data_IF_742638802033
#
_entry.id   IF_742638802033
#
_cell.length_a   1.000
_cell.length_b   1.000
_cell.length_c   1.000
_cell.angle_alpha   90.00
_cell.angle_beta   90.00
_cell.angle_gamma   90.00
#
_symmetry.space_group_name_H-M   'P 1'
#
loop_
_entity.id
_entity.type
_entity.pdbx_description
1 polymer ?
#
# COMPACT_ATOMS: atom_id res chain seq x y z
N UNK A 1 14.30 18.11 -6.32
CA UNK A 1 14.87 16.61 -5.62
C UNK A 1 15.62 15.45 -6.54
N UNK A 2 15.34 14.93 -7.18
CA UNK A 2 15.74 13.98 -8.19
C UNK A 2 17.40 14.40 -8.95
N UNK A 3 17.49 15.42 -9.12
CA UNK A 3 19.00 15.94 -9.30
C UNK A 3 19.35 16.22 -8.44
N UNK A 4 19.52 16.17 -6.98
CA UNK A 4 20.26 16.58 -6.09
C UNK A 4 20.72 14.61 -5.37
N UNK A 5 19.33 14.36 -5.40
CA UNK A 5 19.73 12.75 -5.32
C UNK A 5 20.48 11.39 -6.55
N UNK A 6 20.48 12.36 -7.78
CA UNK A 6 21.26 11.58 -8.56
C UNK A 6 23.02 11.88 -8.20
N UNK A 7 23.39 12.34 -6.81
CA UNK A 7 24.62 12.88 -7.02
C UNK A 7 25.27 12.35 -5.35
N UNK A 8 24.44 11.47 -5.00
CA UNK A 8 24.85 10.58 -3.79
C UNK A 8 25.75 9.33 -3.87
N UNK A 9 25.77 8.49 -5.06
CA UNK A 9 26.68 7.69 -5.36
C UNK A 9 28.12 7.98 -5.65
N UNK A 10 28.82 7.40 -5.46
CA UNK A 10 30.31 7.39 -5.43
C UNK A 10 30.63 7.17 -6.69
N UNK A 11 31.49 7.47 -7.58
CA UNK A 11 31.66 7.82 -9.48
C UNK A 11 33.32 7.45 -9.29
N UNK A 12 33.75 7.49 -10.21
CA UNK A 12 34.98 8.11 -10.62
C UNK A 12 35.81 8.94 -9.97
N UNK A 13 34.95 10.25 -9.40
CA UNK A 13 35.77 11.65 -8.94
C UNK A 13 35.71 11.49 -7.37
N UNK A 14 35.80 10.03 -6.72
CA UNK A 14 35.96 9.96 -5.19
C UNK A 14 35.02 10.33 -4.38
N UNK A 15 33.93 11.34 -4.56
CA UNK A 15 32.86 11.45 -4.03
C UNK A 15 32.12 11.39 -3.91
N UNK A 16 31.05 10.63 -3.09
CA UNK A 16 29.59 10.28 -2.78
C UNK A 16 29.80 8.92 -2.04
N UNK A 17 28.90 7.95 -2.08
CA UNK A 17 28.27 6.81 -1.31
C UNK A 17 28.64 5.41 -2.37
N UNK A 18 29.41 4.33 -1.65
CA UNK A 18 29.55 2.96 -2.44
C UNK A 18 28.11 2.28 -2.05
N UNK A 19 27.45 1.79 -2.77
CA UNK A 19 26.07 0.97 -2.44
C UNK A 19 26.64 -0.28 -1.60
N UNK A 20 27.71 -0.79 -1.59
CA UNK A 20 27.93 -1.87 -0.87
C UNK A 20 28.48 -1.44 0.23
N UNK A 21 29.59 -0.45 0.55
CA UNK A 21 29.92 0.16 1.82
C UNK A 21 28.20 0.14 2.35
N UNK A 22 27.55 1.21 2.39
CA UNK A 22 26.35 1.34 2.98
C UNK A 22 25.98 -0.20 3.13
N UNK A 23 25.53 -0.61 2.39
CA UNK A 23 24.88 -2.07 2.66
C UNK A 23 25.38 -2.57 3.82
N UNK A 24 26.75 -3.35 3.78
CA UNK A 24 27.38 -4.12 4.78
C UNK A 24 27.57 -3.22 5.78
N UNK A 25 27.59 -1.53 6.09
CA UNK A 25 27.14 -0.96 7.41
C UNK A 25 26.55 -0.69 7.58
N UNK A 26 25.18 -1.30 7.24
CA UNK A 26 23.35 -1.89 8.35
C UNK A 26 23.98 -3.22 8.53
N UNK A 27 24.07 -2.94 9.86
CA UNK A 27 24.16 -4.31 10.96
C UNK A 27 23.75 -4.20 11.97
N UNK A 28 22.99 -5.30 12.69
CA UNK A 28 22.11 -5.20 14.01
C UNK A 28 22.70 -6.23 15.08
N UNK A 29 21.65 -6.47 16.22
CA UNK A 29 22.55 -7.33 17.14
C UNK A 29 21.11 -8.56 16.66
N UNK A 30 19.96 -8.37 16.45
CA UNK A 30 18.88 -9.15 15.76
C UNK A 30 19.47 -9.56 14.07
N UNK A 31 20.11 -9.06 13.44
CA UNK A 31 20.07 -9.27 11.89
C UNK A 31 21.55 -10.17 11.77
N UNK A 32 21.84 -10.40 12.02
CA UNK A 32 23.44 -11.19 12.00
C UNK A 32 24.24 -10.02 11.11
N UNK A 33 24.92 -11.09 10.09
CA UNK A 33 25.61 -10.21 9.23
C UNK A 33 25.18 -9.32 8.27
N UNK A 34 23.50 -8.75 8.75
CA UNK A 34 23.22 -7.66 8.17
C UNK A 34 22.79 -7.69 6.70
N UNK A 35 23.21 -6.71 5.73
CA UNK A 35 22.57 -6.82 4.29
C UNK A 35 23.94 -7.16 3.66
N UNK A 36 25.26 -8.01 3.97
CA UNK A 36 25.78 -8.58 3.15
C UNK A 36 25.33 -9.75 2.19
N UNK A 37 26.04 -8.99 1.10
CA UNK A 37 25.68 -10.35 -0.26
C UNK A 37 24.75 -10.11 -0.78
N UNK A 38 23.46 -8.95 -0.33
CA UNK A 38 22.75 -8.27 -1.16
C UNK A 38 23.29 -7.36 -2.35
N UNK A 39 24.38 -6.97 -2.18
CA UNK A 39 24.80 -6.40 -3.51
C UNK A 39 25.28 -7.03 -4.23
N UNK A 40 25.87 -8.05 -3.99
CA UNK A 40 26.01 -8.84 -5.42
C UNK A 40 24.85 -10.01 -5.94
N UNK A 41 23.89 -10.11 -4.77
CA UNK A 41 22.85 -10.51 -5.40
C UNK A 41 22.05 -9.79 -6.50
N UNK A 42 21.73 -8.30 -6.39
CA UNK A 42 21.34 -7.42 -6.82
C UNK A 42 22.30 -7.15 -8.41
N UNK A 43 23.69 -7.29 -8.31
CA UNK A 43 23.93 -7.08 -9.50
C UNK A 43 24.61 -8.22 -10.30
N UNK A 44 24.44 -9.34 -9.87
CA UNK A 44 24.36 -11.04 -10.60
C UNK A 44 23.56 -11.41 -10.90
N UNK A 45 21.79 -11.48 -9.88
CA UNK A 45 20.82 -11.68 -10.68
C UNK A 45 19.53 -10.59 -11.25
N UNK A 46 19.33 -10.76 -12.61
CA UNK A 46 17.95 -10.02 -13.29
C UNK A 46 16.91 -10.37 -12.43
N UNK A 47 16.41 -11.84 -11.98
CA UNK A 47 15.39 -12.19 -11.79
C UNK A 47 15.63 -11.73 -9.94
N UNK A 48 16.19 -11.13 -9.57
CA UNK A 48 16.39 -10.24 -7.76
C UNK A 48 15.92 -9.17 -8.36
N UNK A 49 16.36 -8.33 -9.36
CA UNK A 49 16.32 -7.11 -9.86
C UNK A 49 14.78 -6.97 -10.41
N UNK A 50 14.36 -7.98 -11.17
CA UNK A 50 13.03 -7.68 -12.03
C UNK A 50 11.45 -7.95 -10.74
N UNK A 51 12.26 -8.70 -9.98
CA UNK A 51 11.17 -8.67 -8.79
C UNK A 51 10.98 -7.68 -7.84
N UNK A 52 11.78 -7.43 -7.09
CA UNK A 52 11.87 -5.50 -6.74
C UNK A 52 11.04 -4.56 -7.60
N UNK A 53 11.84 -4.38 -8.57
CA UNK A 53 11.43 -3.39 -9.93
C UNK A 53 9.60 -3.76 -10.20
N UNK A 54 9.26 -4.95 -10.35
CA UNK A 54 8.04 -5.09 -10.40
C UNK A 54 7.07 -4.70 -9.21
N UNK A 55 7.51 -5.23 -8.04
CA UNK A 55 6.73 -4.87 -7.05
C UNK A 55 6.49 -3.59 -6.45
N UNK A 56 7.33 -3.21 -6.69
CA UNK A 56 7.39 -1.27 -6.54
C UNK A 56 6.73 -0.73 -7.75
N UNK A 57 7.11 -1.05 -8.86
CA UNK A 57 6.01 -0.28 -10.07
C UNK A 57 4.62 -0.93 -10.15
N UNK A 58 4.80 -1.86 -9.63
CA UNK A 58 2.97 -2.72 -8.91
C UNK A 58 2.43 -1.90 -7.97
N UNK A 59 3.03 -1.67 -6.92
CA UNK A 59 2.26 -0.75 -5.46
C UNK A 59 2.43 0.98 -6.36
N UNK A 60 3.08 1.24 -7.13
CA UNK A 60 3.07 2.83 -7.75
C UNK A 60 1.49 2.62 -8.38
N UNK A 61 1.42 1.67 -9.46
CA UNK A 61 0.09 2.04 -9.93
C UNK A 61 -0.62 1.67 -9.56
N UNK A 62 -0.80 1.28 -8.31
CA UNK A 62 -2.17 0.99 -7.51
C UNK A 62 -2.13 2.59 -6.46
N UNK A 63 -0.77 2.84 -6.10
CA UNK A 63 -1.27 4.70 -5.48
C UNK A 63 -1.37 5.69 -6.56
N UNK A 64 -1.03 5.74 -7.98
CA UNK A 64 -1.33 5.73 -8.95
C UNK A 64 -2.93 6.35 -9.06
N UNK A 65 -3.66 5.03 -9.27
CA UNK A 65 -5.20 5.04 -9.14
C UNK A 65 -5.88 5.90 -8.02
N UNK A 66 -5.53 5.64 -6.95
CA UNK A 66 -5.70 6.62 -5.36
C UNK A 66 -5.80 7.88 -5.58
N UNK A 67 -4.42 8.29 -6.34
CA UNK A 67 -4.36 9.56 -6.14
C UNK A 67 -5.05 10.35 -7.59
N UNK A 68 -5.11 9.86 -8.61
CA UNK A 68 -6.12 10.30 -9.50
C UNK A 68 -7.64 10.10 -9.36
N UNK A 69 -7.98 9.60 -8.64
CA UNK A 69 -9.75 9.46 -8.64
C UNK A 69 -9.86 10.69 -7.54
N UNK A 70 -9.09 10.57 -6.39
CA UNK A 70 -8.95 12.31 -5.38
C UNK A 70 -8.24 13.24 -5.62
N UNK A 71 -7.19 13.35 -6.22
CA UNK A 71 -6.98 14.45 -7.08
C UNK A 71 -7.13 14.69 -8.81
N UNK A 72 -8.47 14.49 -9.46
CA UNK A 72 -8.39 14.48 -10.95
C UNK A 72 -6.65 15.97 -11.30
N UNK A 73 -6.18 15.18 -12.00
CA UNK A 73 -4.99 16.03 -12.83
C UNK A 73 -5.13 16.51 -14.12
N UNK A 74 -6.60 15.98 -15.20
CA UNK A 74 -6.21 16.71 -16.07
C UNK A 74 -7.90 17.29 -15.72
N UNK A 75 -8.43 18.96 -17.04
CA UNK A 75 -8.91 19.45 -17.18
C UNK A 75 -9.91 18.49 -17.57
N UNK A 76 -11.24 18.36 -16.70
CA UNK A 76 -12.92 18.06 -17.19
C UNK A 76 -12.87 16.55 -16.94
N UNK A 77 -11.58 15.88 -16.80
CA UNK A 77 -11.93 14.57 -15.79
C UNK A 77 -12.74 14.24 -15.02
N UNK A 78 -12.89 14.87 -14.55
CA UNK A 78 -13.51 14.42 -12.59
C UNK A 78 -14.85 14.64 -13.14
N UNK A 79 -15.61 15.37 -14.16
CA UNK A 79 -17.02 15.15 -14.24
C UNK A 79 -17.05 13.95 -15.52
N UNK A 80 -16.11 13.41 -16.08
CA UNK A 80 -16.28 12.19 -16.86
C UNK A 80 -16.20 11.14 -15.98
N UNK A 81 -16.76 11.00 -15.40
CA UNK A 81 -17.36 9.51 -14.60
C UNK A 81 -16.65 7.95 -15.32
N UNK A 82 -17.18 7.67 -16.50
CA UNK A 82 -16.38 6.22 -17.41
C UNK A 82 -14.92 6.17 -17.25
N UNK A 83 -14.37 7.61 -17.59
CA UNK A 83 -13.03 7.97 -17.86
C UNK A 83 -12.53 7.58 -16.40
N UNK A 84 -12.85 8.25 -15.20
CA UNK A 84 -12.15 7.93 -13.78
C UNK A 84 -12.40 6.39 -13.04
N UNK A 85 -13.61 6.17 -13.69
CA UNK A 85 -13.77 4.77 -12.89
C UNK A 85 -13.20 3.50 -13.88
N UNK A 86 -13.03 4.21 -15.20
CA UNK A 86 -11.94 3.28 -16.09
C UNK A 86 -10.35 3.26 -15.72
N UNK A 87 -10.38 4.48 -15.74
CA UNK A 87 -8.76 4.45 -15.17
C UNK A 87 -8.15 3.90 -14.07
N UNK A 88 -9.20 4.46 -12.66
CA UNK A 88 -8.72 3.50 -11.64
C UNK A 88 -8.83 2.18 -11.52
N UNK A 89 -9.30 1.41 -12.29
CA UNK A 89 -9.98 0.13 -12.83
C UNK A 89 -8.78 -0.45 -13.45
N UNK A 90 -8.35 0.57 -14.21
CA UNK A 90 -7.28 0.06 -15.52
C UNK A 90 -5.80 -0.03 -14.64
N UNK A 91 -5.55 0.61 -13.45
CA UNK A 91 -4.32 1.03 -12.50
C UNK A 91 -3.97 -0.04 -11.75
N UNK A 92 -5.20 -0.46 -10.88
CA UNK A 92 -5.09 -1.34 -10.29
C UNK A 92 -4.92 -2.66 -10.92
N UNK A 93 -5.60 -3.33 -11.81
CA UNK A 93 -5.27 -4.44 -12.53
C UNK A 93 -4.11 -4.78 -12.61
N UNK A 94 -3.38 -3.51 -13.44
CA UNK A 94 -2.21 -3.86 -13.74
C UNK A 94 -1.15 -3.51 -12.02
N UNK A 95 -1.67 -3.12 -11.55
CA UNK A 95 -0.70 -3.12 -10.03
C UNK A 95 -0.86 -4.44 -9.10
N UNK A 96 -2.23 -5.13 -9.64
CA UNK A 96 -2.20 -6.39 -8.97
C UNK A 96 -0.84 -7.38 -9.72
N UNK A 97 -1.03 -7.35 -11.08
CA UNK A 97 -0.67 -8.55 -11.96
C UNK A 97 1.07 -8.04 -11.83
N UNK A 98 1.53 -7.12 -11.63
CA UNK A 98 3.23 -6.93 -11.49
C UNK A 98 3.12 -7.04 -9.95
N UNK A 99 2.65 -6.92 -9.03
CA UNK A 99 2.94 -7.39 -7.69
C UNK A 99 3.01 -9.06 -7.82
N UNK A 100 1.87 -9.71 -8.56
CA UNK A 100 2.18 -11.06 -8.53
C UNK A 100 3.44 -11.40 -9.43
N UNK A 101 3.43 -10.98 -10.04
CA UNK A 101 4.79 -11.04 -11.16
C UNK A 101 6.08 -10.84 -10.22
N UNK A 102 6.16 -10.25 -9.21
CA UNK A 102 7.26 -9.90 -8.70
C UNK A 102 7.31 -11.45 -7.68
N UNK A 103 6.44 -11.75 -7.04
CA UNK A 103 6.42 -12.56 -6.54
C UNK A 103 6.96 -14.07 -7.15
N UNK A 104 6.35 -14.32 -8.36
CA UNK A 104 6.96 -14.80 -9.38
C UNK A 104 8.27 -14.63 -9.63
N UNK A 105 9.00 -13.81 -10.20
CA UNK A 105 10.43 -13.63 -10.07
C UNK A 105 11.17 -13.67 -8.70
N UNK A 106 10.95 -13.73 -7.50
CA UNK A 106 11.46 -14.07 -6.48
C UNK A 106 11.46 -15.17 -5.95
N UNK A 107 10.80 -16.18 -6.55
CA UNK A 107 10.39 -17.44 -6.40
C UNK A 107 12.04 -17.83 -7.26
N UNK A 108 11.51 -17.49 -8.63
CA UNK A 108 12.15 -17.94 -9.47
C UNK A 108 13.95 -17.82 -9.27
N UNK A 109 14.28 -16.45 -8.72
CA UNK A 109 15.47 -16.04 -8.11
C UNK A 109 15.90 -17.29 -6.86
N UNK A 110 15.18 -17.55 -6.29
CA UNK A 110 15.17 -18.08 -5.15
C UNK A 110 15.19 -19.96 -5.56
N UNK A 111 14.73 -20.18 -6.90
CA UNK A 111 15.50 -21.62 -7.11
C UNK A 111 16.70 -21.38 -8.14
N UNK A 112 17.20 -20.50 -8.45
CA UNK A 112 18.08 -20.84 -9.82
C UNK A 112 19.40 -19.75 -9.79
N UNK A 113 18.93 -18.99 -8.66
CA UNK A 113 20.40 -17.65 -8.23
C UNK A 113 20.51 -17.64 -6.67
N UNK A 114 19.84 -18.04 -6.37
CA UNK A 114 19.96 -17.74 -4.90
C UNK A 114 21.33 -19.05 -4.46
N UNK A 115 22.29 -18.48 -3.25
CA UNK A 115 23.80 -19.38 -3.48
C UNK A 115 23.78 -18.93 -1.78
N UNK A 116 23.26 -20.37 -1.13
CA UNK A 116 23.24 -20.10 0.59
C UNK A 116 24.85 -19.68 0.86
N UNK A 117 25.67 -20.43 0.39
CA UNK A 117 27.07 -19.95 0.84
C UNK A 117 27.24 -18.18 0.78
N UNK A 118 26.96 -17.78 -0.06
CA UNK A 118 27.20 -16.44 -0.11
C UNK A 118 25.64 -15.58 0.89
N UNK A 119 24.96 -16.12 1.00
CA UNK A 119 23.83 -15.26 2.16
C UNK A 119 24.30 -16.16 3.43
N UNK A 120 24.96 -16.66 3.76
CA UNK A 120 25.53 -17.15 5.35
C UNK A 120 25.11 -16.42 6.15
N UNK A 121 23.91 -16.06 7.37
CA UNK A 121 23.65 -15.24 8.63
C UNK A 121 23.53 -13.92 8.05
N UNK A 122 22.98 -13.71 6.61
CA UNK A 122 22.43 -12.11 6.47
C UNK A 122 20.96 -12.50 6.47
N UNK A 123 20.31 -10.61 6.39
CA UNK A 123 19.31 -11.05 6.61
C UNK A 123 18.07 -12.20 6.06
N UNK A 124 18.52 -12.75 4.40
CA UNK A 124 17.63 -13.33 3.45
C UNK A 124 17.89 -14.74 3.93
N UNK A 125 18.81 -15.27 4.59
CA UNK A 125 19.01 -16.34 5.24
C UNK A 125 18.42 -16.40 6.47
N UNK A 126 18.29 -15.82 7.05
CA UNK A 126 17.95 -15.27 8.53
C UNK A 126 16.22 -15.85 8.28
N UNK A 127 15.62 -14.93 7.19
CA UNK A 127 14.17 -15.23 6.82
C UNK A 127 13.82 -16.52 6.47
N UNK A 128 14.48 -17.38 5.79
CA UNK A 128 14.39 -18.87 5.81
C UNK A 128 14.55 -19.65 6.62
N UNK A 129 15.52 -19.19 7.65
CA UNK A 129 15.40 -19.96 8.89
C UNK A 129 14.22 -19.84 9.97
N UNK A 130 13.51 -18.89 10.08
CA UNK A 130 12.21 -19.11 10.38
C UNK A 130 10.69 -18.72 9.85
N UNK A 131 11.03 -18.97 8.33
CA UNK A 131 9.63 -18.93 7.46
C UNK A 131 8.75 -19.86 7.96
N UNK A 132 8.95 -20.75 8.76
CA UNK A 132 7.15 -21.58 9.44
C UNK A 132 7.13 -20.63 10.49
N UNK A 133 7.29 -20.21 11.17
CA UNK A 133 6.84 -18.84 11.98
C UNK A 133 6.23 -17.63 11.36
N UNK A 134 7.06 -16.93 10.46
CA UNK A 134 6.08 -16.24 9.14
C UNK A 134 4.97 -16.68 8.58
N UNK A 135 5.13 -18.19 8.23
CA UNK A 135 3.99 -18.27 7.45
C UNK A 135 2.65 -18.57 8.49
N UNK A 136 3.00 -18.88 9.84
CA UNK A 136 2.12 -19.51 10.42
C UNK A 136 1.12 -18.09 11.15
N UNK A 137 1.91 -17.13 11.23
CA UNK A 137 1.76 -15.96 11.77
C UNK A 137 0.40 -15.49 10.86
N UNK A 138 1.19 -15.46 9.53
CA UNK A 138 0.21 -15.07 8.72
C UNK A 138 -1.35 -15.41 7.97
N UNK A 139 -0.77 -17.20 8.47
CA UNK A 139 -1.97 -17.99 8.61
C UNK A 139 -3.15 -17.23 9.51
N UNK A 140 -2.37 -17.34 10.39
CA UNK A 140 -3.54 -16.81 11.71
C UNK A 140 -3.78 -15.60 11.46
N UNK A 141 -3.47 -14.65 11.14
CA UNK A 141 -3.92 -12.92 10.61
C UNK A 141 -4.96 -13.19 9.29
N UNK A 142 -4.65 -14.09 8.49
CA UNK A 142 -5.65 -14.60 7.27
C UNK A 142 -6.94 -15.12 8.04
N UNK A 143 -6.88 -15.54 8.74
CA UNK A 143 -7.89 -16.55 9.46
C UNK A 143 -8.90 -15.21 10.23
N UNK A 144 -8.18 -14.75 10.81
CA UNK A 144 -8.42 -13.84 12.28
C UNK A 144 -9.41 -12.42 11.13
N UNK A 145 -8.85 -12.21 10.16
CA UNK A 145 -9.03 -11.13 9.66
C UNK A 145 -10.03 -11.50 8.75
N UNK A 146 -10.75 -12.98 7.42
CA UNK A 146 -11.87 -13.48 7.29
C UNK A 146 -13.10 -13.49 7.91
N UNK A 147 -12.78 -14.14 9.70
CA UNK A 147 -14.12 -14.43 10.18
C UNK A 147 -14.39 -12.95 10.84
N UNK A 148 -13.63 -11.77 10.89
CA UNK A 148 -13.85 -10.39 11.66
C UNK A 148 -14.27 -9.35 10.63
N UNK A 149 -13.91 -9.93 9.36
CA UNK A 149 -14.02 -9.17 8.37
C UNK A 149 -15.24 -9.47 7.11
N UNK A 150 -15.60 -10.60 7.04
CA UNK A 150 -16.60 -11.10 5.65
C UNK A 150 -17.62 -11.77 6.96
N UNK A 151 -17.25 -12.54 8.00
CA UNK A 151 -18.15 -12.65 8.79
C UNK A 151 -19.18 -11.86 9.64
N UNK A 152 -19.10 -10.46 9.41
CA UNK A 152 -19.94 -9.50 9.33
C UNK A 152 -20.67 -9.21 8.77
N UNK A 153 -20.24 -9.53 7.42
CA UNK A 153 -21.43 -9.44 6.54
C UNK A 153 -22.56 -10.59 6.50
N UNK A 154 -22.14 -11.82 6.51
CA UNK A 154 -23.28 -13.28 6.74
C UNK A 154 -23.76 -12.95 8.26
N UNK A 155 -23.05 -12.54 9.20
CA UNK A 155 -23.81 -11.71 10.53
C UNK A 155 -24.89 -10.66 10.25
N UNK A 156 -24.69 -9.97 9.50
CA UNK A 156 -25.92 -9.04 9.05
C UNK A 156 -26.82 -9.15 7.99
N UNK A 157 -26.58 -10.39 6.99
CA UNK A 157 -27.74 -11.38 6.21
C UNK A 157 -28.79 -11.49 6.88
N UNK A 158 -27.87 -13.04 8.57
CA UNK A 158 -28.54 -13.80 9.21
C UNK A 158 -29.83 -12.53 9.70
N UNK A 159 -28.90 -11.78 10.74
CA UNK A 159 -29.69 -10.81 11.06
C UNK A 159 -31.02 -10.33 10.64
N UNK A 160 -30.46 -9.45 9.54
CA UNK A 160 -31.78 -8.62 8.96
C UNK A 160 -32.41 -9.68 8.05
N UNK A 161 -32.36 -10.82 7.46
CA UNK A 161 -33.33 -11.98 7.78
C UNK A 161 -34.43 -12.50 8.59
N UNK A 162 -33.66 -12.85 9.38
CA UNK A 162 -34.61 -13.05 10.94
C UNK A 162 -35.31 -11.16 11.65
N UNK A 163 -35.35 -10.55 11.09
CA UNK A 163 -36.15 -8.71 11.21
C UNK A 163 -35.54 -8.42 12.30
N UNK A 164 -34.45 -8.66 12.87
CA UNK A 164 -33.51 -8.23 13.62
C UNK A 164 -32.56 -7.04 13.48
N UNK A 165 -32.94 -5.95 12.95
CA UNK A 165 -32.13 -4.92 12.06
C UNK A 165 -31.35 -3.96 12.90
N UNK A 166 -31.88 -3.94 14.82
CA UNK A 166 -31.08 -2.78 15.87
C UNK A 166 -29.65 -4.02 16.17
N UNK A 167 -29.79 -5.05 16.05
CA UNK A 167 -28.66 -6.35 16.00
C UNK A 167 -27.54 -6.39 14.62
N UNK A 168 -27.80 -5.30 13.89
CA UNK A 168 -26.61 -5.51 12.56
C UNK A 168 -25.70 -4.44 12.55
N UNK A 169 -24.19 -4.79 12.79
CA UNK A 169 -23.09 -3.59 12.35
C UNK A 169 -23.39 -2.58 10.91
N UNK A 170 -23.95 -1.66 11.53
CA UNK A 170 -24.54 -0.52 10.93
C UNK A 170 -24.48 0.90 11.39
N UNK A 171 -24.52 1.79 10.73
CA UNK A 171 -24.47 3.41 11.26
C UNK A 171 -25.74 3.79 12.34
N UNK A 172 -26.79 2.87 11.92
CA UNK A 172 -27.90 2.80 12.71
C UNK A 172 -28.26 1.96 14.03
N UNK A 173 -27.38 1.12 14.21
CA UNK A 173 -27.54 -0.15 14.97
C UNK A 173 -25.87 -0.07 15.93
N UNK A 174 -25.23 -1.17 16.29
CA UNK A 174 -24.07 -1.39 16.32
C UNK A 174 -22.92 -0.90 15.29
N UNK A 175 -22.43 0.21 15.61
CA UNK A 175 -21.46 0.94 14.69
C UNK A 175 -19.98 0.51 14.63
N UNK A 176 -19.55 0.78 13.92
CA UNK A 176 -18.38 0.11 13.88
C UNK A 176 -17.02 0.88 13.19
N UNK A 177 -17.24 2.57 13.75
CA UNK A 177 -16.52 3.41 13.03
C UNK A 177 -15.19 3.61 13.05
N UNK A 178 -14.97 3.74 11.43
CA UNK A 178 -13.34 3.95 11.26
C UNK A 178 -13.06 5.27 11.84
N UNK A 179 -12.33 5.39 13.19
CA UNK A 179 -12.13 6.68 13.77
C UNK A 179 -10.38 7.12 13.24
N UNK A 180 -10.05 6.19 13.25
CA UNK A 180 -8.42 6.51 13.07
C UNK A 180 -8.40 7.27 11.23
N UNK A 181 -9.09 6.70 10.54
CA UNK A 181 -9.27 7.05 9.16
C UNK A 181 -10.28 8.50 8.91
N UNK A 182 -10.87 8.78 9.71
CA UNK A 182 -12.00 10.07 10.12
C UNK A 182 -11.01 11.12 10.72
N UNK A 183 -10.26 10.63 11.89
CA UNK A 183 -9.25 11.63 12.75
C UNK A 183 -7.97 12.04 11.35
N UNK A 184 -7.51 10.79 10.52
CA UNK A 184 -6.66 11.44 9.46
C UNK A 184 -7.09 12.36 8.33
N UNK A 185 -8.84 12.01 7.78
CA UNK A 185 -9.56 13.38 7.24
C UNK A 185 -9.32 14.83 7.90
N UNK A 186 -9.90 14.79 9.50
CA UNK A 186 -9.71 15.69 9.91
C UNK A 186 -8.13 16.60 9.93
N UNK A 187 -7.33 15.46 10.19
CA UNK A 187 -5.79 16.97 10.02
C UNK A 187 -5.69 17.06 8.65
N UNK A 188 -6.07 16.52 7.41
CA UNK A 188 -5.74 16.96 6.33
C UNK A 188 -6.73 18.46 5.95
N UNK A 189 -8.26 18.21 6.13
CA UNK A 189 -9.20 19.15 5.88
C UNK A 189 -8.55 20.35 6.83
N UNK A 190 -8.21 20.18 8.21
CA UNK A 190 -7.37 21.51 8.61
C UNK A 190 -5.97 21.89 8.90
N UNK A 191 -5.19 20.88 7.71
CA UNK A 191 -4.08 21.68 7.31
C UNK A 191 -3.14 23.19 7.10
N UNK A 192 -4.35 23.39 5.69
CA UNK A 192 -3.99 24.85 5.48
C UNK A 192 -4.34 26.26 6.30
N UNK A 193 -3.46 26.93 6.56
CA UNK A 193 -3.31 27.75 7.57
C UNK A 193 -2.71 27.20 8.95
N UNK A 194 -2.55 26.20 9.07
CA UNK A 194 -2.36 25.50 10.39
C UNK A 194 -0.53 24.68 10.38
N UNK A 195 -1.00 23.71 10.13
CA UNK A 195 0.22 22.71 9.74
C UNK A 195 0.49 23.27 8.36
N UNK A 196 0.08 23.76 7.46
CA UNK A 196 0.34 23.70 5.82
C UNK A 196 0.15 25.32 6.40
N UNK A 197 0.89 26.28 6.28
CA UNK A 197 0.45 27.98 6.46
C UNK A 197 0.44 28.54 5.14
N UNK A 198 1.31 27.96 3.59
CA UNK A 198 1.11 28.21 2.59
C UNK A 198 0.23 27.81 1.76
N UNK A 199 -0.74 26.70 2.19
CA UNK A 199 -1.76 26.06 1.66
C UNK A 199 -2.51 26.94 2.02
N UNK A 200 -3.54 26.88 0.61
CA UNK A 200 -4.55 28.25 0.58
C UNK A 200 -6.01 27.03 0.21
N UNK A 201 -5.65 26.12 0.50
CA UNK A 201 -6.66 24.43 0.03
C UNK A 201 -6.39 23.01 0.97
N UNK A 202 -7.44 22.34 0.75
CA UNK A 202 -7.09 21.03 1.34
C UNK A 202 -6.50 20.33 0.19
N UNK A 203 -5.32 19.35 0.57
CA UNK A 203 -4.75 18.36 -0.51
C UNK A 203 -5.76 18.07 -1.34
N UNK A 204 -7.11 17.54 -1.16
CA UNK A 204 -7.82 16.90 -1.58
C UNK A 204 -9.10 16.61 -1.33
N UNK A 205 -10.22 17.76 -1.64
CA UNK A 205 -11.48 17.71 -1.30
C UNK A 205 -12.21 16.29 -0.75
N UNK A 206 -11.94 15.53 -1.09
CA UNK A 206 -12.38 14.10 -0.60
C UNK A 206 -11.97 13.58 0.88
N UNK A 207 -10.96 14.35 1.14
CA UNK A 207 -10.51 14.58 3.11
C UNK A 207 -11.72 15.26 3.89
N UNK A 208 -12.27 16.86 3.06
CA UNK A 208 -13.66 17.94 3.51
C UNK A 208 -13.54 19.19 2.96
N UNK A 209 -14.22 19.73 3.22
CA UNK A 209 -14.33 20.57 2.32
C UNK A 209 -16.13 20.65 2.03
N UNK A 210 -16.09 22.13 1.11
CA UNK A 210 -17.17 21.97 -0.06
C UNK A 210 -17.26 21.02 -0.80
N UNK A 211 -18.60 21.06 -1.56
CA UNK A 211 -18.88 19.84 -3.22
C UNK A 211 -18.42 20.73 -4.19
N UNK A 212 -17.25 20.74 -5.04
CA UNK A 212 -17.12 21.05 -6.25
C UNK A 212 -17.93 20.66 -7.42
N UNK A 213 -18.66 21.53 -8.22
CA UNK A 213 -19.62 21.17 -9.36
C UNK A 213 -19.36 21.83 -10.39
N UNK A 214 -19.32 20.99 -11.92
CA UNK A 214 -18.88 21.51 -12.75
C UNK A 214 -20.01 21.35 -13.95
N UNK A 215 -20.59 22.39 -14.43
CA UNK A 215 -22.17 22.35 -14.97
C UNK A 215 -22.87 21.44 -13.59
N UNK A 216 -23.81 20.44 -14.31
CA UNK A 216 -24.93 19.59 -13.81
C UNK A 216 -23.99 18.61 -13.18
N UNK A 217 -22.67 18.63 -12.98
CA UNK A 217 -22.31 17.47 -12.43
C UNK A 217 -21.30 17.73 -11.19
N UNK A 218 -21.01 16.56 -10.47
CA UNK A 218 -20.16 17.10 -9.25
C UNK A 218 -18.69 16.48 -9.53
N UNK A 219 -17.70 16.85 -9.69
CA UNK A 219 -16.73 17.32 -9.53
C UNK A 219 -15.77 16.42 -8.72
N UNK A 220 -16.16 16.46 -7.31
CA UNK A 220 -15.20 16.75 -6.56
C UNK A 220 -15.88 16.83 -5.01
N UNK A 221 -16.52 16.00 -3.89
CA UNK A 221 -16.94 16.37 -2.60
C UNK A 221 -16.59 15.28 -1.38
N UNK A 222 -16.68 15.90 -0.43
CA UNK A 222 -15.85 15.21 1.00
C UNK A 222 -16.84 13.74 0.84
N UNK A 223 -15.67 12.78 0.69
CA UNK A 223 -16.28 10.89 0.78
C UNK A 223 -16.29 10.78 2.69
N UNK A 224 -17.43 10.55 2.88
CA UNK A 224 -17.70 10.15 4.88
C UNK A 224 -17.41 9.14 4.73
N UNK A 225 -16.77 8.44 5.85
CA UNK A 225 -16.41 7.14 5.94
C UNK A 225 -16.93 6.71 7.47
N UNK A 226 -18.02 5.69 7.20
CA UNK A 226 -18.58 5.21 8.55
C UNK A 226 -18.65 3.50 8.25
N UNK A 227 -19.76 2.80 9.05
CA UNK A 227 -19.41 1.35 9.32
C UNK A 227 -19.40 0.52 8.29
N UNK A 228 -19.73 1.19 7.06
CA UNK A 228 -19.88 -0.14 5.62
C UNK A 228 -18.11 0.33 5.06
N UNK A 229 -17.63 1.61 5.19
CA UNK A 229 -16.28 2.06 4.66
C UNK A 229 -15.51 0.97 5.55
N UNK A 230 -15.66 1.24 7.42
CA UNK A 230 -14.99 0.24 7.77
C UNK A 230 -15.23 -1.57 7.59
N UNK A 231 -15.86 -2.06 7.58
CA UNK A 231 -15.86 -3.54 7.07
C UNK A 231 -15.23 -3.83 5.67
N UNK A 232 -15.80 -3.06 4.68
CA UNK A 232 -14.63 -2.96 3.10
C UNK A 232 -13.49 -3.11 3.61
N UNK A 233 -12.79 -1.96 3.84
CA UNK A 233 -11.02 -1.82 4.25
C UNK A 233 -11.20 -2.94 5.11
N UNK A 234 -11.06 -4.02 5.95
CA UNK A 234 -10.69 -5.03 6.37
C UNK A 234 -11.29 -6.10 5.87
N UNK A 235 -12.24 -6.33 4.80
CA UNK A 235 -11.70 -7.05 3.36
C UNK A 235 -10.98 -7.27 2.71
N UNK A 236 -10.37 -5.90 2.26
CA UNK A 236 -9.58 -5.24 1.45
C UNK A 236 -7.73 -5.62 2.01
N UNK A 237 -7.67 -5.58 3.63
CA UNK A 237 -7.12 -6.16 4.04
C UNK A 237 -6.53 -7.60 4.21
N UNK A 238 -7.52 -8.17 4.18
CA UNK A 238 -8.18 -9.45 4.34
C UNK A 238 -7.56 -10.17 3.11
N UNK A 239 -7.76 -9.47 2.12
CA UNK A 239 -7.30 -9.93 0.52
C UNK A 239 -6.58 -9.87 0.20
N UNK A 240 -5.27 -8.62 1.15
CA UNK A 240 -4.02 -9.04 0.56
C UNK A 240 -3.02 -9.83 1.50
N UNK A 241 -3.66 -10.27 2.48
CA UNK A 241 -2.69 -10.73 3.75
C UNK A 241 -3.00 -12.21 2.74
#
# INVERSE_FOLDING_TARGET
>A
LFIVAGHMYRTNWGIGHSMKEILEAHKGPFTGEGHKGIYEILTSSWHAQLAINLAMMGSLSIIVAHHMYAMPPYPYIATDYPTQLSLFTHHIWIGGFCIVGAGAHASIFMVRDYNPAKNYNNVLDRIIRHRDAIISHLNWVCIFLGFHSFGLYVHNDTMRALGRSQDMFSDTAIQLQPIFAQWVQSIHTLAPGNTSPNSLTTTSYAFGGEAITIGKKVAMMPIPLGTADFMVHHIHAFTIH
#
